data_IF_806632538434
#
_entry.id   IF_806632538434
#
_cell.length_a   1.000
_cell.length_b   1.000
_cell.length_c   1.000
_cell.angle_alpha   90.00
_cell.angle_beta   90.00
_cell.angle_gamma   90.00
#
_symmetry.space_group_name_H-M   'P 1'
#
loop_
_entity.id
_entity.type
_entity.pdbx_description
1 polymer ?
#
# COMPACT_ATOMS: atom_id res chain seq x y z
N UNK A 1 -10.45 -10.00 -1.30
CA UNK A 1 -9.39 -9.03 -1.08
C UNK A 1 -8.30 -9.60 -2.11
N UNK A 2 -7.37 -10.61 -1.60
CA UNK A 2 -6.45 -10.90 -2.03
C UNK A 2 -6.74 -11.86 -3.50
N UNK A 3 -5.79 -11.67 -4.25
CA UNK A 3 -6.14 -12.59 -5.91
C UNK A 3 -5.55 -13.98 -5.10
N UNK A 4 -6.87 -14.81 -5.58
CA UNK A 4 -6.49 -16.35 -5.78
C UNK A 4 -5.75 -17.07 -7.02
N UNK A 5 -5.57 -16.50 -7.55
CA UNK A 5 -4.56 -16.34 -8.98
C UNK A 5 -3.46 -16.47 -8.83
N UNK A 6 -3.06 -16.96 -10.04
CA UNK A 6 -1.10 -15.96 -10.39
C UNK A 6 -1.48 -14.51 -10.60
N UNK A 7 -0.65 -13.75 -9.65
CA UNK A 7 0.25 -12.24 -9.77
C UNK A 7 1.29 -12.69 -10.09
N UNK A 8 1.66 -11.23 -11.47
CA UNK A 8 2.83 -11.52 -11.86
C UNK A 8 4.24 -11.46 -11.08
N UNK A 9 5.03 -11.54 -11.55
CA UNK A 9 6.07 -12.31 -11.06
C UNK A 9 6.61 -10.62 -10.39
N UNK A 10 6.57 -9.66 -10.99
CA UNK A 10 7.14 -8.31 -10.84
C UNK A 10 6.81 -7.31 -9.57
N UNK A 11 5.48 -8.27 -8.88
CA UNK A 11 4.96 -7.45 -7.35
C UNK A 11 5.97 -8.92 -6.64
N UNK A 12 6.24 -9.78 -6.78
CA UNK A 12 7.17 -10.28 -5.48
C UNK A 12 8.48 -9.37 -5.24
N UNK A 13 8.97 -9.94 -4.07
CA UNK A 13 9.95 -8.97 -4.07
C UNK A 13 11.14 -10.12 -3.90
N UNK A 14 12.56 -9.59 -4.45
CA UNK A 14 13.93 -10.36 -4.35
C UNK A 14 14.47 -10.23 -3.18
N UNK A 15 14.75 -11.49 -2.55
CA UNK A 15 15.61 -11.68 -1.38
C UNK A 15 16.58 -10.42 -1.16
N UNK A 16 17.09 -10.49 -2.25
CA UNK A 16 18.17 -9.57 -1.79
C UNK A 16 17.77 -8.04 -1.18
N UNK A 17 16.38 -7.68 -1.68
CA UNK A 17 15.70 -6.53 -0.92
C UNK A 17 15.30 -6.69 0.11
N UNK A 18 15.13 -7.58 0.47
CA UNK A 18 14.56 -8.29 2.16
C UNK A 18 14.99 -7.38 2.98
N UNK A 19 16.08 -7.04 3.23
CA UNK A 19 16.93 -6.32 4.58
C UNK A 19 16.33 -5.18 4.09
N UNK A 20 16.55 -4.99 2.96
CA UNK A 20 16.13 -2.99 2.99
C UNK A 20 14.81 -2.69 3.02
N UNK A 21 13.54 -3.31 2.88
CA UNK A 21 12.45 -3.87 3.38
C UNK A 21 12.10 -3.90 5.02
N UNK A 22 13.11 -4.51 5.51
CA UNK A 22 12.42 -5.17 7.15
C UNK A 22 13.32 -3.87 8.00
N UNK A 23 14.50 -3.12 6.91
CA UNK A 23 15.00 -2.19 7.63
C UNK A 23 14.09 -1.00 7.49
N UNK A 24 13.46 -0.37 6.18
CA UNK A 24 12.54 0.97 6.33
C UNK A 24 11.13 0.47 6.66
N UNK A 25 10.51 -0.45 6.67
CA UNK A 25 9.45 -0.65 7.94
C UNK A 25 10.08 -1.00 9.42
N UNK A 26 11.11 -1.35 9.28
CA UNK A 26 11.50 -1.40 11.05
C UNK A 26 11.63 0.12 11.54
N UNK A 27 12.00 0.37 13.09
CA UNK A 27 11.74 1.75 13.98
C UNK A 27 13.19 1.95 14.04
N UNK A 28 13.34 3.05 13.21
CA UNK A 28 14.97 4.09 13.27
C UNK A 28 15.21 4.95 14.49
N UNK A 29 15.84 5.32 14.77
CA UNK A 29 16.52 6.54 16.00
C UNK A 29 17.87 7.14 15.15
N UNK A 30 18.18 7.69 14.54
CA UNK A 30 19.58 7.96 14.03
C UNK A 30 19.57 10.07 13.88
N UNK A 31 20.79 9.91 14.52
CA UNK A 31 21.02 11.54 13.94
C UNK A 31 21.49 12.00 12.21
N UNK A 32 20.74 13.06 12.34
CA UNK A 32 20.04 13.65 10.66
C UNK A 32 20.88 14.83 10.67
N UNK A 33 21.54 15.26 9.54
CA UNK A 33 21.82 16.45 9.18
C UNK A 33 20.88 17.10 8.16
N UNK A 34 20.43 18.32 8.17
CA UNK A 34 19.99 19.01 6.73
C UNK A 34 20.88 19.85 5.83
N UNK A 35 20.52 20.34 5.00
CA UNK A 35 21.22 20.65 4.03
C UNK A 35 21.91 21.79 4.77
N UNK A 36 21.84 22.67 5.35
CA UNK A 36 22.15 24.13 6.24
C UNK A 36 23.25 23.56 7.20
N UNK A 37 23.13 22.03 7.76
CA UNK A 37 24.21 21.04 8.31
C UNK A 37 23.76 21.42 9.52
N UNK A 38 22.43 21.64 10.11
CA UNK A 38 21.58 21.48 11.51
C UNK A 38 21.38 19.89 11.86
N UNK A 39 22.08 19.26 12.80
CA UNK A 39 21.77 17.68 13.52
C UNK A 39 20.23 17.82 14.13
N UNK A 40 19.33 16.88 13.77
CA UNK A 40 18.63 16.79 14.60
C UNK A 40 18.11 15.11 14.49
N UNK A 41 17.47 14.47 15.98
CA UNK A 41 17.63 13.05 15.72
C UNK A 41 15.64 12.82 15.09
N UNK A 42 16.20 11.56 14.41
CA UNK A 42 14.90 11.65 13.81
C UNK A 42 14.93 10.19 14.23
N UNK A 43 13.72 9.81 14.96
CA UNK A 43 12.57 9.03 15.49
C UNK A 43 11.94 8.58 14.78
N UNK A 44 11.69 7.05 13.94
CA UNK A 44 10.60 6.76 13.72
C UNK A 44 10.26 5.31 13.70
N UNK A 45 8.83 5.02 14.46
CA UNK A 45 7.89 4.18 14.94
C UNK A 45 7.88 2.62 13.91
N UNK A 46 8.14 1.36 14.46
CA UNK A 46 8.08 0.28 13.31
C UNK A 46 6.73 0.46 12.69
N UNK A 47 6.65 -0.57 11.77
CA UNK A 47 5.48 -0.72 10.88
C UNK A 47 5.68 -2.45 11.21
N UNK A 48 4.36 -2.64 10.97
CA UNK A 48 3.76 -4.54 10.63
C UNK A 48 4.49 -4.57 9.26
N UNK A 49 5.09 -5.93 9.27
CA UNK A 49 5.63 -6.58 7.80
C UNK A 49 5.91 -7.91 8.36
N UNK A 50 5.78 -8.72 7.37
CA UNK A 50 4.60 -8.18 6.39
C UNK A 50 3.54 -7.51 6.82
N UNK A 51 2.24 -7.12 6.30
CA UNK A 51 0.95 -6.92 6.52
C UNK A 51 0.38 -8.06 6.78
N UNK A 52 -0.89 -8.62 8.04
CA UNK A 52 -1.69 -9.45 8.49
C UNK A 52 -2.71 -9.13 7.78
N UNK A 53 -3.34 -10.76 7.19
CA UNK A 53 -4.48 -11.46 6.14
C UNK A 53 -5.58 -11.59 7.11
N UNK A 54 -5.66 -11.17 8.94
CA UNK A 54 -6.52 -11.58 9.96
C UNK A 54 -6.98 -10.65 10.34
N UNK A 55 -6.70 -9.19 9.94
CA UNK A 55 -7.45 -7.63 10.55
C UNK A 55 -7.09 -7.13 9.43
N UNK A 56 -7.66 -5.65 9.97
CA UNK A 56 -8.18 -5.02 9.21
C UNK A 56 -6.60 -4.23 8.43
N UNK A 57 -7.01 -3.86 7.18
CA UNK A 57 -5.72 -3.21 6.65
C UNK A 57 -5.42 -2.27 7.19
N UNK A 58 -3.94 -1.33 6.80
CA UNK A 58 -3.86 -0.34 7.36
C UNK A 58 -4.20 0.61 6.46
N UNK A 59 -4.18 2.03 6.09
CA UNK A 59 -4.80 2.95 4.87
C UNK A 59 -3.77 2.51 4.12
N UNK A 60 -4.51 3.04 2.72
CA UNK A 60 -3.35 2.54 1.47
C UNK A 60 -2.88 4.44 1.29
N UNK A 61 -1.53 4.74 0.95
CA UNK A 61 -1.00 5.80 0.70
C UNK A 61 -0.90 5.77 -1.21
N UNK A 62 -0.28 7.09 -1.18
CA UNK A 62 0.18 7.46 -2.44
C UNK A 62 1.46 7.05 -3.26
N UNK A 63 2.35 6.47 -2.54
CA UNK A 63 3.29 5.50 -2.50
C UNK A 63 3.08 4.17 -2.37
N UNK A 64 2.17 3.31 -2.93
CA UNK A 64 1.89 2.37 -3.08
C UNK A 64 2.38 1.46 -4.40
N UNK A 65 2.74 2.31 -5.27
CA UNK A 65 3.02 2.28 -6.21
C UNK A 65 5.02 1.53 -6.64
N UNK A 66 5.18 0.85 -7.74
CA UNK A 66 5.90 0.73 -8.07
C UNK A 66 7.12 -0.37 -7.00
N UNK A 67 7.83 -1.12 -7.84
CA UNK A 67 8.88 -1.75 -7.37
C UNK A 67 10.05 -1.42 -5.66
N UNK A 68 10.24 -0.80 -6.02
CA UNK A 68 11.64 -0.10 -4.72
C UNK A 68 11.13 -0.34 -3.40
N UNK A 69 11.75 -0.69 -2.92
CA UNK A 69 11.80 -0.97 -1.08
C UNK A 69 11.33 0.44 -0.83
N UNK A 70 10.39 0.27 0.25
CA UNK A 70 9.30 1.66 0.89
C UNK A 70 8.36 0.94 1.83
N UNK A 71 8.93 1.87 2.87
CA UNK A 71 8.10 1.86 4.29
C UNK A 71 6.35 1.98 4.01
N UNK A 72 5.85 2.76 3.07
CA UNK A 72 4.98 2.83 2.64
C UNK A 72 3.92 1.85 1.99
N UNK A 73 4.51 0.85 1.31
CA UNK A 73 3.91 -0.01 0.75
C UNK A 73 3.35 -1.40 1.35
N UNK A 74 1.91 -1.70 0.83
CA UNK A 74 1.82 -3.19 2.05
C UNK A 74 2.66 -4.32 1.12
N UNK A 75 2.55 -5.27 1.74
CA UNK A 75 3.38 -6.22 1.76
C UNK A 75 3.01 -7.23 2.45
N UNK A 76 2.57 -8.50 1.57
CA UNK A 76 1.95 -9.96 2.49
C UNK A 76 3.01 -11.04 2.23
N UNK A 77 2.71 -11.97 3.04
CA UNK A 77 3.32 -12.97 2.90
C UNK A 77 2.16 -14.19 2.24
N UNK A 78 2.77 -14.86 1.09
CA UNK A 78 2.43 -16.10 0.72
C UNK A 78 3.24 -17.66 0.13
N UNK A 79 3.01 -18.69 0.10
CA UNK A 79 3.27 -19.56 -0.01
C UNK A 79 4.89 -19.60 -1.08
N UNK A 80 4.46 -18.81 -2.40
CA UNK A 80 5.61 -18.13 -3.28
C UNK A 80 6.52 -17.70 -2.91
N UNK A 81 6.00 -16.74 -1.74
CA UNK A 81 7.33 -15.45 -1.18
C UNK A 81 6.44 -14.08 -0.81
N UNK A 82 7.35 -13.26 -0.25
CA UNK A 82 6.83 -12.07 -0.03
C UNK A 82 6.64 -10.75 -1.23
N UNK A 83 5.16 -10.85 -1.19
CA UNK A 83 5.37 -9.82 -2.49
C UNK A 83 3.82 -8.73 -2.36
N UNK A 84 4.37 -7.31 -2.99
CA UNK A 84 3.32 -6.13 -2.78
C UNK A 84 2.12 -6.78 -3.27
N UNK A 85 1.09 -6.08 -3.28
CA UNK A 85 -0.30 -5.44 -3.82
C UNK A 85 -0.71 -5.07 -4.80
N UNK A 86 -1.38 -5.79 -5.41
CA UNK A 86 -1.28 -5.68 -6.87
C UNK A 86 -2.78 -4.33 -7.09
N UNK A 87 -2.25 -3.60 -7.94
CA UNK A 87 -3.32 -2.50 -8.81
C UNK A 87 -5.22 -3.18 -8.15
N UNK A 88 -5.16 -4.06 -8.63
CA UNK A 88 -6.84 -5.06 -8.56
C UNK A 88 -6.78 -5.33 -7.01
N UNK A 89 -6.16 -5.40 -6.43
CA UNK A 89 -5.89 -5.63 -4.74
C UNK A 89 -6.24 -4.35 -3.54
N UNK A 90 -5.19 -3.40 -4.58
CA UNK A 90 -5.83 -1.88 -4.02
C UNK A 90 -7.47 -1.41 -4.34
N UNK A 91 -7.72 -1.86 -5.23
CA UNK A 91 -8.83 -1.14 -5.66
C UNK A 91 -10.28 -1.72 -4.72
N UNK A 92 -10.06 -3.05 -4.47
CA UNK A 92 -11.11 -4.25 -3.60
C UNK A 92 -10.74 -3.37 -2.27
N UNK A 93 -9.65 -3.11 -1.79
CA UNK A 93 -9.40 -2.95 -0.20
C UNK A 93 -10.07 -0.99 -0.39
N UNK A 94 -10.25 -0.70 -1.05
CA UNK A 94 -11.29 0.57 -1.56
C UNK A 94 -12.76 0.48 -2.03
N UNK A 95 -13.00 -1.09 -2.30
CA UNK A 95 -14.04 -1.62 -2.91
C UNK A 95 -14.82 -1.46 -3.80
N UNK A 96 -13.29 -0.67 -4.61
CA UNK A 96 -13.65 -0.86 -6.28
C UNK A 96 -14.30 -2.05 -7.12
N UNK A 97 -14.60 -2.01 -8.03
CA UNK A 97 -14.30 -2.95 -9.28
C UNK A 97 -13.39 -3.20 -9.45
N UNK A 98 -12.99 -4.71 -9.81
CA UNK A 98 -11.96 -4.84 -10.07
C UNK A 98 -11.57 -4.51 -12.14
N UNK A 99 -10.57 -3.61 -11.85
CA UNK A 99 -9.88 -3.03 -12.63
C UNK A 99 -10.54 -1.68 -13.51
N UNK A 100 -10.77 -1.00 -12.65
CA UNK A 100 -11.82 -0.21 -12.26
C UNK A 100 -10.79 1.12 -12.63
N UNK A 101 -9.28 1.36 -12.21
CA UNK A 101 -8.24 2.27 -13.01
C UNK A 101 -7.92 1.38 -13.88
N UNK A 102 -7.90 0.32 -14.56
CA UNK A 102 -7.61 -0.15 -15.40
C UNK A 102 -7.75 0.92 -17.57
N UNK A 103 -7.34 2.04 -17.68
CA UNK A 103 -7.39 2.63 -18.85
C UNK A 103 -6.01 2.68 -19.52
N UNK A 104 -6.22 2.95 -20.93
CA UNK A 104 -5.25 3.13 -21.73
C UNK A 104 -4.15 3.95 -21.54
N UNK A 105 -2.67 3.93 -21.44
CA UNK A 105 -1.84 4.61 -21.28
C UNK A 105 -1.39 4.54 -19.66
N UNK A 106 -2.45 4.27 -18.80
CA UNK A 106 -2.44 4.24 -17.04
C UNK A 106 -1.75 3.06 -16.68
N UNK A 107 -0.33 3.28 -15.70
CA UNK A 107 0.60 2.81 -15.50
C UNK A 107 0.10 1.98 -13.67
N UNK A 108 0.62 0.68 -13.85
CA UNK A 108 0.51 -0.01 -12.45
C UNK A 108 0.56 1.27 -11.00
N UNK A 109 1.38 1.96 -11.06
CA UNK A 109 2.13 3.08 -10.28
C UNK A 109 1.53 4.33 -10.24
N UNK A 110 0.29 4.73 -11.20
CA UNK A 110 -0.64 5.57 -11.34
C UNK A 110 -2.24 5.28 -10.87
N UNK A 111 -2.14 3.59 -11.27
CA UNK A 111 -3.63 3.19 -10.57
C UNK A 111 -3.19 2.91 -9.01
N UNK A 112 -2.38 2.89 -8.52
CA UNK A 112 -1.72 2.38 -7.12
C UNK A 112 -1.81 4.05 -6.71
N UNK A 113 -1.62 5.28 -7.02
CA UNK A 113 -1.60 6.17 -6.53
C UNK A 113 -3.20 7.03 -6.57
N UNK A 114 -3.89 6.72 -7.50
CA UNK A 114 -5.28 6.77 -7.48
C UNK A 114 -6.03 6.33 -6.13
N UNK A 115 -5.26 4.71 -5.49
CA UNK A 115 -6.11 4.48 -4.49
C UNK A 115 -5.30 4.98 -3.31
N UNK A 116 -4.43 5.77 -3.36
CA UNK A 116 -4.00 6.46 -2.04
C UNK A 116 -4.60 7.70 -1.91
N UNK A 117 -5.31 8.17 -2.73
CA UNK A 117 -6.09 9.18 -2.56
C UNK A 117 -7.82 9.14 -2.77
N UNK A 118 -8.39 7.64 -3.00
CA UNK A 118 -9.68 7.41 -3.26
C UNK A 118 -10.36 7.20 -1.52
N UNK A 119 -11.54 7.20 -1.81
CA UNK A 119 -12.69 6.89 -0.41
C UNK A 119 -12.86 5.49 -0.43
N UNK A 120 -13.19 4.55 0.62
CA UNK A 120 -13.64 3.29 0.67
C UNK A 120 -15.57 3.56 0.46
N UNK A 121 -15.81 2.92 -1.18
CA UNK A 121 -17.01 3.00 -1.63
C UNK A 121 -18.10 2.78 -1.06
N UNK A 122 -17.59 1.10 -0.77
CA UNK A 122 -18.75 0.91 0.30
C UNK A 122 -19.28 1.95 2.26
N UNK A 123 -18.49 2.87 2.05
CA UNK A 123 -18.73 3.70 3.27
C UNK A 123 -19.52 4.99 2.61
N UNK A 124 -18.97 5.62 1.23
CA UNK A 124 -19.87 6.37 0.52
C UNK A 124 -21.03 6.20 0.33
N UNK A 125 -21.20 5.00 -0.24
CA UNK A 125 -22.74 4.37 -0.33
C UNK A 125 -23.52 4.31 0.43
N UNK A 126 -22.82 3.73 2.33
CA UNK A 126 -24.17 3.74 3.21
C UNK A 126 -24.05 5.12 3.83
N UNK A 127 -23.39 6.24 3.45
CA UNK A 127 -23.76 7.91 3.90
C UNK A 127 -24.81 8.02 2.95
N UNK A 128 -24.46 8.06 1.63
CA UNK A 128 -25.28 8.47 0.36
C UNK A 128 -27.14 7.57 1.02
N UNK A 129 -27.15 6.69 1.21
CA UNK A 129 -28.35 6.41 1.00
C UNK A 129 -28.85 6.68 2.75
N UNK A 130 -28.14 7.14 3.38
CA UNK A 130 -28.62 7.76 4.91
C UNK A 130 -29.07 9.09 5.02
N UNK A 131 -28.63 9.77 4.00
CA UNK A 131 -29.15 11.15 3.32
C UNK A 131 -30.18 11.11 2.44
N UNK A 132 -30.30 10.24 1.67
CA UNK A 132 -31.52 9.52 0.94
C UNK A 132 -32.92 10.03 1.58
N UNK A 133 -32.51 9.15 2.22
CA UNK A 133 -34.04 9.01 3.62
C UNK A 133 -34.05 9.95 4.14
N UNK A 134 -33.96 11.60 4.61
CA UNK A 134 -34.23 12.53 4.88
C UNK A 134 -34.28 13.53 3.82
N UNK A 135 -34.67 13.49 2.58
CA UNK A 135 -35.10 13.66 1.31
C UNK A 135 -37.09 13.33 1.21
#
# INVERSE_FOLDING_TARGET
IIQNGEVTSEFYINEKDLTKWAYLKGPKKEVRKNADGFEYNYTEGGMVFPDALDRPSRTIITGEGGASPSRFKHVIQTPKGYRRLSPVELERLNMFPDNHTQLEGVSDTKRAFFMGNALVVGVIEKIGATLLKRI
#
